data_IF_413830222036
#
_entry.id   IF_413830222036
#
_cell.length_a   1.000
_cell.length_b   1.000
_cell.length_c   1.000
_cell.angle_alpha   90.00
_cell.angle_beta   90.00
_cell.angle_gamma   90.00
#
_symmetry.space_group_name_H-M   'P 1'
#
loop_
_entity.id
_entity.type
_entity.pdbx_description
1 polymer ?
#
# COMPACT_ATOMS: atom_id res chain seq x y z
N UNK A 1 5.65 -25.36 -29.81
CA UNK A 1 6.13 -23.63 -30.11
C UNK A 1 7.95 -23.93 -29.95
N UNK A 2 8.13 -23.53 -31.50
CA UNK A 2 10.07 -23.98 -30.98
C UNK A 2 10.04 -21.95 -31.01
N UNK A 3 11.11 -21.18 -30.28
CA UNK A 3 11.13 -20.18 -29.56
C UNK A 3 12.47 -19.52 -30.04
N UNK A 4 12.42 -18.39 -31.23
CA UNK A 4 13.60 -17.59 -31.67
C UNK A 4 14.65 -16.77 -30.73
N UNK A 5 14.83 -16.51 -31.49
CA UNK A 5 16.61 -15.90 -30.39
C UNK A 5 16.05 -14.49 -29.93
N UNK A 6 14.52 -14.08 -29.47
CA UNK A 6 14.12 -13.11 -28.57
C UNK A 6 13.01 -13.45 -28.00
N UNK A 7 13.12 -14.87 -27.67
CA UNK A 7 11.81 -15.13 -27.09
C UNK A 7 12.73 -16.60 -25.75
N UNK A 8 12.10 -16.36 -24.51
CA UNK A 8 12.36 -16.96 -23.63
C UNK A 8 11.48 -17.74 -23.27
N UNK A 9 11.77 -19.29 -23.33
CA UNK A 9 10.61 -20.53 -23.90
C UNK A 9 10.43 -20.80 -21.95
N UNK A 10 9.20 -20.94 -21.26
CA UNK A 10 8.78 -20.97 -19.87
C UNK A 10 8.51 -22.88 -19.70
N UNK A 11 9.48 -23.48 -19.51
CA UNK A 11 9.46 -24.97 -19.43
C UNK A 11 8.28 -25.22 -18.80
N UNK A 12 7.63 -24.57 -17.58
CA UNK A 12 6.53 -24.75 -16.98
C UNK A 12 5.94 -23.82 -16.82
N UNK A 13 4.88 -23.26 -17.44
CA UNK A 13 3.80 -22.03 -16.74
C UNK A 13 2.30 -22.72 -15.69
N UNK A 14 2.80 -22.50 -14.30
CA UNK A 14 1.94 -23.16 -13.64
C UNK A 14 1.00 -21.29 -13.64
N UNK A 15 -0.20 -21.37 -13.75
CA UNK A 15 -1.41 -20.56 -14.06
C UNK A 15 -1.66 -20.57 -12.76
N UNK A 16 -1.85 -20.98 -11.80
CA UNK A 16 -2.14 -20.98 -10.35
C UNK A 16 -1.01 -20.41 -8.95
N UNK A 17 0.22 -20.37 -9.78
CA UNK A 17 1.31 -20.01 -9.02
C UNK A 17 1.34 -18.73 -9.13
N UNK A 18 1.16 -18.25 -10.71
CA UNK A 18 1.61 -16.85 -11.35
C UNK A 18 0.10 -15.99 -10.40
N UNK A 19 -1.09 -16.37 -10.31
CA UNK A 19 -1.92 -15.78 -9.81
C UNK A 19 -1.68 -15.88 -8.35
N UNK A 20 -1.19 -16.43 -7.29
CA UNK A 20 -0.87 -16.49 -6.24
C UNK A 20 0.52 -15.30 -5.85
N UNK A 21 1.21 -15.58 -6.65
CA UNK A 21 2.36 -14.77 -6.95
C UNK A 21 1.69 -12.81 -7.03
N UNK A 22 0.89 -12.40 -7.99
CA UNK A 22 0.30 -11.30 -9.09
C UNK A 22 -0.51 -10.91 -7.35
N UNK A 23 -1.59 -12.05 -6.97
CA UNK A 23 -2.06 -11.53 -5.57
C UNK A 23 -1.67 -11.15 -4.63
N UNK A 24 -0.30 -11.34 -4.19
CA UNK A 24 0.77 -11.26 -2.90
C UNK A 24 1.50 -9.72 -3.33
N UNK A 25 2.04 -9.61 -4.66
CA UNK A 25 2.60 -8.90 -5.27
C UNK A 25 1.69 -7.60 -5.19
N UNK A 26 0.33 -7.38 -6.01
CA UNK A 26 -0.44 -6.20 -5.83
C UNK A 26 -0.91 -6.04 -4.64
N UNK A 27 -1.79 -7.02 -3.36
CA UNK A 27 -1.11 -6.50 -1.83
C UNK A 27 -0.65 -5.88 -1.17
N UNK A 28 1.02 -6.48 -1.73
CA UNK A 28 2.33 -5.36 -1.04
C UNK A 28 2.36 -4.06 -1.86
N UNK A 29 2.01 -4.14 -2.65
CA UNK A 29 2.33 -2.79 -3.59
C UNK A 29 1.39 -1.91 -2.83
N UNK A 30 0.06 -2.55 -2.59
CA UNK A 30 -1.37 -1.50 -2.63
C UNK A 30 -0.65 -1.14 -1.03
N UNK A 31 -0.54 -1.84 -0.25
CA UNK A 31 0.01 -1.55 1.34
C UNK A 31 1.28 -0.50 0.98
N UNK A 32 2.19 -0.71 0.60
CA UNK A 32 3.63 0.01 0.51
C UNK A 32 3.07 1.60 -0.12
N UNK A 33 1.97 1.77 -0.78
CA UNK A 33 1.99 2.98 -1.41
C UNK A 33 0.62 3.70 -0.87
N UNK A 34 -0.18 2.87 -0.01
CA UNK A 34 -0.72 3.44 0.99
C UNK A 34 -0.31 4.17 2.25
N UNK A 35 0.84 3.20 2.93
CA UNK A 35 1.31 3.46 4.14
C UNK A 35 2.35 5.07 3.73
N UNK A 36 3.19 4.94 2.72
CA UNK A 36 4.18 6.21 2.13
C UNK A 36 3.09 7.14 2.68
N UNK A 37 1.97 7.42 1.70
CA UNK A 37 1.21 8.55 1.46
C UNK A 37 0.60 8.91 2.64
N UNK A 38 0.62 7.71 3.85
CA UNK A 38 0.26 8.27 4.91
C UNK A 38 1.24 8.96 5.85
N UNK A 39 2.13 7.99 5.76
CA UNK A 39 3.25 9.25 6.65
C UNK A 39 3.52 9.98 6.14
N UNK A 40 3.70 10.45 5.11
CA UNK A 40 4.33 11.53 4.28
C UNK A 40 3.20 12.89 5.01
N UNK A 41 1.97 12.57 5.13
CA UNK A 41 0.67 13.63 5.59
C UNK A 41 1.16 13.61 7.05
N UNK A 42 1.40 12.90 7.59
CA UNK A 42 1.65 13.18 8.81
C UNK A 42 2.78 13.54 9.46
N UNK A 43 3.95 13.28 8.54
CA UNK A 43 5.39 14.24 8.46
C UNK A 43 5.29 15.90 8.56
N UNK A 44 4.63 15.90 7.31
CA UNK A 44 4.11 17.63 6.96
C UNK A 44 3.30 18.12 8.18
N UNK A 45 2.36 17.38 8.45
CA UNK A 45 1.47 17.94 9.70
C UNK A 45 2.80 18.37 11.21
N UNK A 46 3.58 17.49 11.42
CA UNK A 46 4.34 17.39 12.16
C UNK A 46 5.39 18.49 12.30
N UNK A 47 5.62 18.53 10.97
CA UNK A 47 6.88 19.57 10.35
C UNK A 47 6.08 20.80 10.50
N UNK A 48 4.65 21.36 10.48
CA UNK A 48 3.90 22.30 10.43
C UNK A 48 4.01 22.80 11.82
N UNK A 49 3.22 21.76 12.97
CA UNK A 49 3.20 21.65 14.60
C UNK A 49 4.41 22.43 14.74
N UNK A 50 5.37 21.56 14.57
CA UNK A 50 7.05 22.01 15.25
C UNK A 50 7.28 23.48 15.42
N UNK A 51 6.79 24.02 14.05
CA UNK A 51 7.21 25.36 14.03
C UNK A 51 6.17 26.36 14.50
N UNK A 52 5.23 25.83 14.54
CA UNK A 52 3.83 26.77 14.71
C UNK A 52 3.03 26.64 16.17
N UNK A 53 3.57 25.34 16.65
CA UNK A 53 2.93 25.07 18.29
C UNK A 53 1.65 25.09 17.92
N UNK A 54 0.94 24.56 16.70
CA UNK A 54 -0.35 24.72 16.62
C UNK A 54 -0.81 23.43 15.43
N UNK A 55 -1.50 22.89 15.38
CA UNK A 55 -1.92 21.81 14.73
C UNK A 55 -2.89 21.86 14.04
N UNK A 56 -3.03 22.09 12.47
CA UNK A 56 -4.03 23.40 11.83
C UNK A 56 -4.35 22.02 10.71
N UNK A 57 -5.40 21.66 10.21
CA UNK A 57 -6.07 20.75 9.02
C UNK A 57 -7.75 20.85 8.95
N UNK A 58 -8.00 20.80 7.49
CA UNK A 58 -9.30 21.15 7.37
C UNK A 58 -10.03 19.97 7.68
N UNK A 59 -11.20 20.14 8.32
CA UNK A 59 -12.02 18.79 8.94
C UNK A 59 -12.05 17.80 7.77
N UNK A 60 -12.62 18.09 6.92
CA UNK A 60 -12.50 17.31 6.03
C UNK A 60 -11.33 16.35 5.56
N UNK A 61 -10.05 17.01 5.54
CA UNK A 61 -8.71 16.07 5.21
C UNK A 61 -8.98 15.43 6.01
N UNK A 62 -8.73 15.67 7.88
CA UNK A 62 -8.79 14.95 9.10
C UNK A 62 -9.33 13.52 9.19
N UNK A 63 -10.79 13.67 8.86
CA UNK A 63 -11.30 12.76 8.47
C UNK A 63 -11.61 11.68 7.21
N UNK A 64 -10.79 11.99 6.33
CA UNK A 64 -10.28 11.42 5.37
C UNK A 64 -8.84 10.27 5.94
N UNK A 65 -8.00 11.21 6.68
CA UNK A 65 -6.69 11.06 6.96
C UNK A 65 -6.93 9.17 8.09
N UNK A 66 -7.56 10.12 9.43
CA UNK A 66 -8.50 8.86 10.18
C UNK A 66 -9.25 7.68 9.49
N UNK A 67 -9.99 7.93 8.52
CA UNK A 67 -10.55 7.03 7.86
C UNK A 67 -9.48 5.82 7.43
N UNK A 68 -8.44 6.18 6.56
CA UNK A 68 -7.36 5.60 5.86
C UNK A 68 -6.74 4.82 6.92
N UNK A 69 -6.10 5.59 8.19
CA UNK A 69 -5.67 5.28 8.91
C UNK A 69 -6.31 3.27 9.63
N UNK A 70 -7.68 4.06 9.60
CA UNK A 70 -8.69 2.76 10.36
C UNK A 70 -8.89 1.57 9.64
N UNK A 71 -8.86 2.06 8.18
CA UNK A 71 -9.50 0.73 7.36
C UNK A 71 -7.96 -0.38 7.08
N UNK A 72 -6.72 0.55 7.27
CA UNK A 72 -5.23 -0.04 7.40
C UNK A 72 -5.60 -0.83 7.99
N UNK A 73 -5.08 -0.43 9.24
CA UNK A 73 -5.57 -0.94 10.69
C UNK A 73 -6.80 -2.43 10.76
N UNK A 74 -7.53 -2.09 10.18
CA UNK A 74 -8.66 -3.43 10.18
C UNK A 74 -8.16 -4.37 9.02
N UNK A 75 -7.55 -4.00 7.67
CA UNK A 75 -6.68 -4.93 6.92
C UNK A 75 -5.96 -5.49 7.67
N UNK A 76 -4.64 -5.16 8.19
CA UNK A 76 -4.20 -5.71 9.51
C UNK A 76 -4.64 -6.38 10.04
N UNK A 77 -5.70 -6.06 11.23
CA UNK A 77 -6.72 -7.09 12.08
C UNK A 77 -6.33 -8.35 11.41
N UNK A 78 -7.53 -8.15 10.24
CA UNK A 78 -8.38 -9.42 9.31
C UNK A 78 -7.00 -10.10 8.84
N UNK A 79 -6.48 -9.83 8.39
CA UNK A 79 -4.95 -10.73 8.17
C UNK A 79 -4.54 -11.33 8.70
N UNK A 80 -4.42 -10.78 10.27
CA UNK A 80 -3.55 -11.39 11.49
C UNK A 80 -4.21 -12.45 12.23
N UNK A 81 -5.70 -12.20 11.86
CA UNK A 81 -6.84 -12.99 12.63
C UNK A 81 -6.74 -13.30 14.13
N UNK A 82 -6.52 -11.50 14.70
CA UNK A 82 -6.76 -10.92 16.14
C UNK A 82 -7.97 -10.80 16.23
#
# INVERSE_FOLDING_TARGET
MQGGLDYIMLQNLNINGIRIIDSVLGQSIALDYYVDGMVSEFTDINRGMEKTGTFTMERKKLFQLVGKANSNLAYVILKLGI
#
